data_IF_378593844788
#
_entry.id   IF_378593844788
#
_cell.length_a   1.000
_cell.length_b   1.000
_cell.length_c   1.000
_cell.angle_alpha   90.00
_cell.angle_beta   90.00
_cell.angle_gamma   90.00
#
_symmetry.space_group_name_H-M   'P 1'
#
loop_
_entity.id
_entity.type
_entity.pdbx_description
1 polymer ?
#
# COMPACT_ATOMS: atom_id res chain seq x y z
N UNK A 1 36.09 20.08 -34.06
CA UNK A 1 36.14 19.52 -32.73
C UNK A 1 34.81 19.86 -31.72
N UNK A 2 34.05 20.84 -31.84
CA UNK A 2 33.28 21.75 -31.04
C UNK A 2 31.99 20.78 -30.41
N UNK A 3 31.52 20.66 -31.93
CA UNK A 3 30.25 20.12 -32.71
C UNK A 3 29.93 18.64 -32.09
N UNK A 4 31.00 17.57 -31.73
CA UNK A 4 30.76 16.34 -31.24
C UNK A 4 30.75 16.53 -29.52
N UNK A 5 30.93 17.61 -29.13
CA UNK A 5 30.84 18.01 -27.51
C UNK A 5 29.75 18.13 -26.98
N UNK A 6 28.85 19.21 -28.24
CA UNK A 6 27.23 19.42 -27.84
C UNK A 6 26.61 17.98 -28.12
N UNK A 7 26.56 17.36 -28.98
CA UNK A 7 25.65 16.39 -29.59
C UNK A 7 26.15 15.36 -27.98
N UNK A 8 27.38 15.07 -27.83
CA UNK A 8 27.35 14.03 -26.45
C UNK A 8 26.71 14.90 -25.22
N UNK A 9 26.31 15.69 -25.03
CA UNK A 9 25.92 16.65 -23.69
C UNK A 9 24.48 15.96 -23.73
N UNK A 10 23.91 16.73 -25.08
CA UNK A 10 22.55 16.46 -25.76
C UNK A 10 21.86 15.22 -25.06
N UNK A 11 22.65 14.18 -26.02
CA UNK A 11 22.58 12.57 -25.51
C UNK A 11 22.50 12.21 -24.20
N UNK A 12 23.41 12.25 -23.40
CA UNK A 12 23.52 12.27 -22.57
C UNK A 12 22.20 13.22 -20.90
N UNK A 13 21.78 14.56 -21.62
CA UNK A 13 20.68 15.05 -20.93
C UNK A 13 19.16 14.22 -21.33
N UNK A 14 19.42 13.49 -22.78
CA UNK A 14 18.05 12.89 -22.92
C UNK A 14 18.06 11.38 -22.63
N UNK A 15 19.24 10.71 -22.32
CA UNK A 15 19.72 9.28 -21.58
C UNK A 15 19.15 9.80 -20.13
N UNK A 16 19.24 10.94 -19.36
CA UNK A 16 18.86 11.35 -17.93
C UNK A 16 17.65 11.68 -17.82
N UNK A 17 16.89 12.24 -18.72
CA UNK A 17 15.77 12.68 -19.00
C UNK A 17 14.70 10.75 -19.14
N UNK A 18 15.31 10.06 -19.72
CA UNK A 18 14.36 8.95 -20.28
C UNK A 18 14.42 8.43 -18.82
N UNK A 19 15.23 8.25 -17.98
CA UNK A 19 15.22 7.48 -17.04
C UNK A 19 14.41 8.22 -15.90
N UNK A 20 14.48 9.39 -15.74
CA UNK A 20 14.00 9.98 -14.61
C UNK A 20 12.34 9.67 -14.91
N UNK A 21 11.77 9.66 -16.50
CA UNK A 21 10.33 9.40 -16.81
C UNK A 21 10.13 7.83 -16.68
N UNK A 22 11.44 7.30 -16.83
CA UNK A 22 10.67 5.79 -16.36
C UNK A 22 10.78 5.22 -15.05
N UNK A 23 11.26 6.15 -14.20
CA UNK A 23 11.59 5.77 -13.31
C UNK A 23 9.21 6.52 -12.27
N UNK A 24 9.10 7.42 -12.80
CA UNK A 24 8.38 7.97 -12.58
C UNK A 24 7.01 7.38 -12.96
N UNK A 25 6.91 7.07 -14.05
CA UNK A 25 6.32 5.57 -14.85
C UNK A 25 5.63 4.83 -13.84
N UNK A 26 6.85 3.87 -13.07
CA UNK A 26 6.62 2.74 -12.37
C UNK A 26 5.81 3.10 -11.25
N UNK A 27 6.42 4.30 -10.30
CA UNK A 27 5.48 4.37 -9.22
C UNK A 27 3.93 4.90 -9.69
N UNK A 28 3.25 5.26 -10.45
CA UNK A 28 1.79 5.44 -11.08
C UNK A 28 1.16 4.22 -11.14
N UNK A 29 2.01 3.69 -12.00
CA UNK A 29 1.34 1.86 -12.29
C UNK A 29 0.94 0.91 -11.07
N UNK A 30 1.56 1.08 -10.26
CA UNK A 30 1.35 0.15 -9.03
C UNK A 30 0.20 1.00 -8.21
N UNK A 31 0.04 2.25 -8.51
CA UNK A 31 -1.02 2.61 -7.18
C UNK A 31 -2.38 2.86 -8.52
N UNK A 32 -2.60 2.44 -9.51
CA UNK A 32 -3.90 2.49 -10.13
C UNK A 32 -4.36 1.06 -10.46
N UNK A 33 -4.45 0.52 -9.44
CA UNK A 33 -5.45 -0.66 -9.25
C UNK A 33 -6.97 -0.63 -8.82
N UNK A 34 -7.85 -0.93 -9.71
CA UNK A 34 -9.36 -0.72 -9.54
C UNK A 34 -9.90 -1.10 -7.44
N UNK A 35 -9.15 -2.28 -7.23
CA UNK A 35 -9.41 -2.37 -6.27
C UNK A 35 -8.61 -2.45 -4.84
N UNK A 36 -8.05 -0.64 -5.40
CA UNK A 36 -6.80 -0.33 -4.26
C UNK A 36 -7.81 0.46 -3.05
N UNK A 37 -7.59 -0.25 -1.83
CA UNK A 37 -8.29 0.33 -0.71
C UNK A 37 -8.68 1.04 -0.57
N UNK A 38 -8.60 2.89 -1.19
CA UNK A 38 -8.57 3.99 -0.95
C UNK A 38 -9.68 4.18 -2.39
N UNK A 39 -10.01 3.02 -3.43
CA UNK A 39 -11.43 3.52 -4.23
C UNK A 39 -12.24 2.81 -3.79
N UNK A 40 -12.18 1.48 -2.76
CA UNK A 40 -13.20 0.34 -3.03
C UNK A 40 -13.57 0.25 -1.20
N UNK A 41 -12.80 1.12 -0.82
CA UNK A 41 -13.29 1.08 1.01
C UNK A 41 -12.99 2.56 1.51
N UNK A 42 -13.51 3.75 0.84
CA UNK A 42 -12.65 4.76 1.73
C UNK A 42 -13.39 5.06 2.83
N UNK A 43 -14.58 4.59 3.60
CA UNK A 43 -15.06 4.66 4.54
C UNK A 43 -14.02 4.24 6.33
N UNK A 44 -13.45 3.26 5.96
CA UNK A 44 -12.25 2.64 6.44
C UNK A 44 -10.92 3.31 6.48
N UNK A 45 -10.62 4.22 5.04
CA UNK A 45 -9.26 4.36 5.30
C UNK A 45 -8.97 6.05 4.63
N UNK A 46 -7.63 6.09 5.32
CA UNK A 46 -7.47 7.36 4.98
C UNK A 46 -6.17 8.01 4.57
N UNK A 47 -5.59 8.50 3.37
CA UNK A 47 -4.77 8.93 2.76
C UNK A 47 -3.75 9.42 4.30
N UNK A 48 -2.78 9.57 4.61
CA UNK A 48 -2.05 9.93 5.58
C UNK A 48 -0.67 10.81 4.87
N UNK A 49 0.18 10.14 4.35
CA UNK A 49 1.21 11.09 3.48
C UNK A 49 1.17 10.01 2.27
N UNK A 50 1.39 10.69 1.27
CA UNK A 50 1.89 10.61 -0.20
C UNK A 50 3.25 10.69 -0.56
N UNK A 51 3.95 10.34 -0.77
CA UNK A 51 5.72 10.47 -1.44
C UNK A 51 6.46 9.36 -2.11
N UNK A 52 7.64 10.08 -2.84
CA UNK A 52 7.90 8.64 -3.89
C UNK A 52 7.90 7.51 -3.75
N UNK A 53 8.49 7.61 -1.97
CA UNK A 53 9.30 6.06 -1.76
C UNK A 53 7.86 5.14 -0.79
N UNK A 54 7.11 6.25 -0.47
CA UNK A 54 5.94 5.50 0.91
C UNK A 54 4.15 6.29 0.58
N UNK A 55 3.69 5.03 0.52
CA UNK A 55 2.06 5.73 0.88
C UNK A 55 2.01 5.53 1.99
N UNK A 56 1.02 6.41 3.47
CA UNK A 56 0.53 5.58 4.94
C UNK A 56 -0.63 5.88 4.95
N UNK A 57 -1.35 4.68 5.37
CA UNK A 57 -2.75 5.09 5.20
C UNK A 57 -3.11 4.66 7.02
N UNK A 58 -3.91 5.25 7.65
CA UNK A 58 -4.53 5.23 8.79
C UNK A 58 -5.96 4.13 7.82
N UNK A 59 -5.84 2.75 9.03
CA UNK A 59 -7.33 2.46 8.81
C UNK A 59 -7.68 2.00 10.12
N UNK A 60 -9.15 1.70 9.84
CA UNK A 60 -10.67 1.86 10.94
C UNK A 60 -11.05 1.25 10.59
N UNK A 61 -11.06 -0.31 11.42
CA UNK A 61 -11.75 -1.27 11.07
C UNK A 61 -12.97 -1.12 12.60
N UNK A 62 -14.41 -1.07 12.37
CA UNK A 62 -15.94 -1.31 13.17
C UNK A 62 -15.25 -2.52 13.50
N UNK A 63 -16.00 -2.90 14.91
CA UNK A 63 -15.86 -4.22 15.27
C UNK A 63 -17.01 -4.71 14.61
N UNK A 64 -17.23 -6.09 14.59
CA UNK A 64 -18.02 -6.81 13.86
C UNK A 64 -18.35 -6.47 12.39
N UNK A 65 -17.72 -5.92 11.38
CA UNK A 65 -17.72 -5.65 10.42
C UNK A 65 -16.91 -6.36 9.38
N UNK A 66 -17.19 -6.62 8.03
CA UNK A 66 -16.22 -7.22 7.15
C UNK A 66 -16.09 -6.34 6.19
N UNK A 67 -15.40 -6.22 5.72
CA UNK A 67 -14.59 -5.33 3.95
C UNK A 67 -14.87 -6.22 2.83
N UNK A 68 -15.01 -5.38 2.57
CA UNK A 68 -15.20 -6.04 0.44
C UNK A 68 -13.60 -6.38 0.22
N UNK A 69 -13.36 -7.01 -0.88
CA UNK A 69 -11.89 -7.53 -1.15
C UNK A 69 -11.44 -6.31 -2.11
N UNK A 70 -10.28 -6.22 -1.35
CA UNK A 70 -9.15 -5.19 -1.63
C UNK A 70 -7.54 -5.08 -1.67
N UNK A 71 -6.78 -4.13 -2.20
CA UNK A 71 -5.23 -4.71 -2.28
C UNK A 71 -4.96 -3.44 -1.17
N UNK A 72 -3.32 -3.99 -1.09
CA UNK A 72 -2.83 -3.40 -0.45
C UNK A 72 -1.18 -3.25 -1.36
N UNK A 73 -0.29 -1.75 -2.22
CA UNK A 73 1.21 -2.43 -1.82
C UNK A 73 1.74 -2.98 -0.78
N UNK A 74 2.98 -3.86 -0.95
CA UNK A 74 3.54 -4.55 0.36
C UNK A 74 3.98 -3.49 1.83
N UNK A 75 4.18 -4.17 2.42
CA UNK A 75 4.60 -3.09 3.76
C UNK A 75 4.62 -3.30 4.91
N UNK A 76 4.56 -2.48 5.90
CA UNK A 76 4.30 -2.57 7.55
C UNK A 76 3.14 -2.20 7.95
N UNK A 77 2.56 -2.72 8.71
CA UNK A 77 1.58 -2.12 9.58
C UNK A 77 2.38 -2.08 11.15
N UNK A 78 1.40 -0.79 11.57
CA UNK A 78 1.69 -0.89 13.03
C UNK A 78 0.11 -0.84 14.07
N UNK A 79 -0.06 -1.92 14.83
CA UNK A 79 -1.17 -1.64 15.85
C UNK A 79 -1.39 -0.85 16.88
N UNK A 80 -2.26 0.20 17.06
CA UNK A 80 -2.58 1.50 17.58
C UNK A 80 -3.67 0.80 18.48
N UNK A 81 -4.28 -0.02 18.29
CA UNK A 81 -5.37 -0.71 19.29
C UNK A 81 -5.06 -1.73 19.55
N UNK A 82 -5.43 -2.93 20.56
CA UNK A 82 -5.68 -4.67 20.76
C UNK A 82 -6.90 -4.72 19.70
N UNK A 83 -6.94 -5.48 18.87
CA UNK A 83 -8.17 -6.11 18.04
C UNK A 83 -7.94 -7.80 17.52
N UNK A 84 -8.59 -8.32 17.16
CA UNK A 84 -8.90 -9.41 16.40
C UNK A 84 -9.21 -9.36 15.01
N UNK A 85 -8.38 -9.20 13.81
CA UNK A 85 -8.85 -9.76 12.79
C UNK A 85 -8.99 -11.05 12.09
N UNK A 86 -9.94 -11.82 11.06
CA UNK A 86 -9.69 -13.10 10.08
C UNK A 86 -9.72 -12.05 8.94
N UNK A 87 -8.42 -12.86 8.33
CA UNK A 87 -7.97 -12.63 6.95
C UNK A 87 -7.66 -13.62 6.11
N UNK A 88 -8.76 -13.31 5.12
CA UNK A 88 -7.86 -14.23 3.85
C UNK A 88 -7.28 -13.99 2.47
N UNK A 89 -6.25 -14.69 1.94
CA UNK A 89 -6.13 -13.96 0.56
C UNK A 89 -7.19 -14.37 -0.32
N UNK A 90 -7.30 -14.20 -1.72
CA UNK A 90 -8.67 -14.59 -2.60
C UNK A 90 -7.76 -15.21 -3.76
N UNK A 91 -8.54 -15.90 -4.42
CA UNK A 91 -9.51 -16.77 -4.22
C UNK A 91 -9.94 -17.58 -3.23
N UNK A 92 -8.90 -18.32 -3.01
CA UNK A 92 -9.02 -19.52 -2.76
C UNK A 92 -8.07 -20.11 -0.67
N UNK A 93 -8.03 -18.30 -0.54
CA UNK A 93 -7.24 -18.95 1.11
C UNK A 93 -7.61 -18.92 1.78
N UNK A 94 -7.32 -19.41 3.48
CA UNK A 94 -8.11 -19.86 4.58
C UNK A 94 -8.86 -18.63 5.21
N UNK A 95 -9.50 -18.39 6.48
CA UNK A 95 -9.52 -18.26 7.53
C UNK A 95 -8.48 -17.86 8.40
N UNK A 96 -7.44 -17.01 8.34
CA UNK A 96 -6.39 -16.81 9.51
C UNK A 96 -7.05 -15.87 10.85
N UNK A 97 -7.13 -15.88 11.32
CA UNK A 97 -7.24 -15.32 12.80
C UNK A 97 -5.82 -14.57 13.55
N UNK A 98 -6.00 -13.35 13.76
CA UNK A 98 -4.83 -12.53 13.68
C UNK A 98 -5.09 -11.64 15.06
N UNK A 99 -4.65 -12.31 16.22
CA UNK A 99 -4.36 -11.39 17.32
C UNK A 99 -3.34 -10.36 17.51
N UNK A 100 -3.53 -8.71 17.41
CA UNK A 100 -2.79 -8.03 17.61
C UNK A 100 -3.03 -7.26 18.82
N UNK A 101 -1.89 -6.84 19.57
CA UNK A 101 -1.56 -5.99 20.40
C UNK A 101 -1.22 -4.69 20.47
N UNK A 102 -1.68 -3.77 21.06
CA UNK A 102 -0.72 -2.31 20.58
C UNK A 102 0.68 -2.49 20.48
N UNK A 103 1.02 -1.48 19.30
CA UNK A 103 2.61 -1.70 19.28
C UNK A 103 3.31 -2.96 18.11
N UNK A 104 2.15 -3.64 17.89
CA UNK A 104 2.25 -5.05 17.28
C UNK A 104 2.78 -4.42 15.72
N UNK A 105 3.98 -4.96 15.37
CA UNK A 105 4.94 -4.17 13.86
C UNK A 105 4.73 -5.47 13.09
N UNK A 106 4.24 -5.64 11.87
CA UNK A 106 3.79 -6.76 10.87
C UNK A 106 3.86 -6.09 9.76
N UNK A 107 4.72 -7.16 8.70
CA UNK A 107 5.13 -6.80 7.44
C UNK A 107 3.73 -7.89 6.75
N UNK A 108 3.59 -7.55 5.58
CA UNK A 108 2.23 -8.04 4.57
C UNK A 108 2.95 -7.76 3.43
N UNK A 109 2.47 -8.59 2.20
CA UNK A 109 2.85 -8.46 0.94
C UNK A 109 1.69 -8.14 0.17
N UNK A 110 1.77 -7.83 -1.20
CA UNK A 110 0.77 -7.08 -1.65
C UNK A 110 -0.11 -8.44 -2.53
N UNK A 111 -1.18 -8.40 -1.40
CA UNK A 111 -2.16 -9.63 -2.01
C UNK A 111 -3.76 -8.87 -2.18
N UNK A 112 -4.70 -9.78 -3.21
CA UNK A 112 -6.28 -9.40 -3.10
C UNK A 112 -6.29 -10.11 -1.29
N UNK A 113 -6.96 -9.26 -0.78
CA UNK A 113 -7.58 -10.11 0.54
C UNK A 113 -9.00 -9.63 0.97
N UNK A 114 -9.56 -10.50 1.70
CA UNK A 114 -10.61 -9.98 2.77
C UNK A 114 -10.17 -9.77 4.24
N UNK A 115 -10.85 -8.97 4.62
CA UNK A 115 -10.49 -8.97 6.29
C UNK A 115 -12.10 -8.86 6.79
N UNK A 116 -12.29 -9.46 7.85
CA UNK A 116 -13.54 -9.14 8.91
C UNK A 116 -12.92 -9.32 10.08
N UNK A 117 -13.24 -7.79 11.24
CA UNK A 117 -13.14 -7.82 12.15
C UNK A 117 -14.33 -9.02 13.48
N UNK A 118 -13.62 -9.88 13.86
CA UNK A 118 -14.16 -10.67 14.87
C UNK A 118 -14.14 -10.50 16.08
N UNK A 119 -13.43 -8.94 16.41
CA UNK A 119 -13.27 -9.03 17.95
C UNK A 119 -14.52 -7.61 18.44
N UNK A 120 -14.04 -7.20 19.53
CA UNK A 120 -14.97 -6.43 19.96
C UNK A 120 -14.60 -4.90 20.22
N UNK A 121 -13.34 -5.01 19.36
CA UNK A 121 -12.79 -3.35 19.73
C UNK A 121 -12.50 -3.20 18.02
N UNK A 122 -12.96 -1.86 17.79
CA UNK A 122 -12.26 -1.72 16.61
C UNK A 122 -10.55 -1.81 15.92
N UNK A 123 -10.52 -1.76 15.11
CA UNK A 123 -9.19 -1.93 14.56
C UNK A 123 -8.27 -1.30 14.03
N UNK A 124 -7.33 -0.22 15.09
CA UNK A 124 -7.04 0.92 14.24
C UNK A 124 -5.10 0.59 13.88
N UNK A 125 -4.95 0.75 13.30
CA UNK A 125 -3.69 1.00 12.30
C UNK A 125 -3.13 1.70 11.46
N UNK A 126 -1.47 2.49 11.49
CA UNK A 126 -0.91 2.74 10.58
C UNK A 126 -0.35 1.42 9.92
N UNK A 127 -0.61 1.62 8.15
CA UNK A 127 -0.38 1.14 7.42
C UNK A 127 0.54 1.60 6.80
N UNK A 128 1.91 1.69 6.42
CA UNK A 128 3.52 2.16 5.36
C UNK A 128 3.39 1.41 4.64
N UNK A 129 2.70 1.70 3.23
CA UNK A 129 3.23 0.76 1.89
C UNK A 129 4.26 1.28 1.11
N UNK A 130 5.18 0.67 0.55
CA UNK A 130 6.32 1.00 0.02
C UNK A 130 6.08 0.90 -1.61
N UNK A 131 6.04 2.04 -2.41
CA UNK A 131 6.29 1.76 -3.77
C UNK A 131 7.15 1.17 -4.55
N UNK A 132 8.48 0.76 -3.66
CA UNK A 132 9.70 0.22 -4.48
C UNK A 132 9.83 -1.25 -3.53
#
# INVERSE_FOLDING_TARGET
MRLRRRSRKAAVAAAIALVAIALAVRSSVAQNDDLDVLKVIPENYKLIIDNPFVRVLEARIPAGTEERPHRHLKGVSVALTEYTLESRTLPDGQWVRNERKVGTTYWSDASLHQVRNVGTTESHTIRIELKH
#
